data_IF_928299195395
#
_entry.id   IF_928299195395
#
_cell.length_a   1.000
_cell.length_b   1.000
_cell.length_c   1.000
_cell.angle_alpha   90.00
_cell.angle_beta   90.00
_cell.angle_gamma   90.00
#
_symmetry.space_group_name_H-M   'P 1'
#
loop_
_entity.id
_entity.type
_entity.pdbx_description
1 polymer ?
#
# COMPACT_ATOMS: atom_id res chain seq x y z
N UNK A 1 -10.38 -31.31 49.70
CA UNK A 1 -10.67 -30.71 47.96
C UNK A 1 -9.12 -29.89 47.59
N UNK A 2 -8.18 -31.20 47.38
CA UNK A 2 -6.69 -31.50 47.23
C UNK A 2 -5.95 -30.67 45.81
N UNK A 3 -5.96 -29.77 45.34
CA UNK A 3 -5.24 -29.17 44.20
C UNK A 3 -4.08 -30.14 43.67
N UNK A 4 -4.33 -30.85 42.37
CA UNK A 4 -3.41 -31.47 42.14
C UNK A 4 -2.48 -30.97 41.51
N UNK A 5 -1.28 -30.19 42.17
CA UNK A 5 0.26 -29.66 41.38
C UNK A 5 0.76 -30.09 39.83
N UNK A 6 0.09 -29.82 38.91
CA UNK A 6 0.60 -30.01 37.82
C UNK A 6 2.30 -29.34 37.92
N UNK A 7 3.40 -30.61 37.82
CA UNK A 7 4.63 -30.49 37.14
C UNK A 7 5.48 -30.41 36.21
N UNK A 8 4.98 -29.76 35.08
CA UNK A 8 5.51 -29.72 34.04
C UNK A 8 7.05 -30.46 33.91
N UNK A 9 7.00 -31.58 32.48
CA UNK A 9 8.18 -32.03 32.39
C UNK A 9 9.19 -31.41 31.28
N UNK A 10 10.52 -31.67 31.27
CA UNK A 10 11.37 -30.76 30.77
C UNK A 10 11.26 -30.61 29.17
N UNK A 11 10.65 -32.01 28.55
CA UNK A 11 10.16 -32.27 27.27
C UNK A 11 9.07 -31.47 26.74
N UNK A 12 8.09 -31.20 27.48
CA UNK A 12 6.89 -30.31 27.74
C UNK A 12 7.22 -28.88 27.42
N UNK A 13 8.45 -27.96 28.21
CA UNK A 13 8.28 -26.92 27.88
C UNK A 13 9.62 -26.54 26.77
N UNK A 14 10.04 -27.50 26.38
CA UNK A 14 10.73 -27.35 25.28
C UNK A 14 9.76 -27.65 23.76
N UNK A 15 8.62 -28.69 23.94
CA UNK A 15 7.36 -28.83 23.07
C UNK A 15 7.30 -26.97 23.00
N UNK A 16 6.72 -26.82 24.12
CA UNK A 16 6.04 -25.86 24.27
C UNK A 16 6.80 -24.31 23.39
N UNK A 17 8.47 -24.20 23.92
CA UNK A 17 8.89 -23.25 23.54
C UNK A 17 8.99 -23.45 21.83
N UNK A 18 9.47 -24.55 21.34
CA UNK A 18 9.38 -24.48 20.00
C UNK A 18 7.91 -24.17 19.45
N UNK A 19 6.67 -24.48 20.13
CA UNK A 19 5.57 -24.36 18.93
C UNK A 19 5.41 -22.40 18.94
N UNK A 20 6.06 -22.25 20.41
CA UNK A 20 6.10 -20.38 20.46
C UNK A 20 6.91 -20.13 18.86
N UNK A 21 8.39 -20.80 18.89
CA UNK A 21 9.56 -20.03 17.85
C UNK A 21 8.40 -20.33 17.05
N UNK A 22 8.17 -21.60 16.49
CA UNK A 22 7.29 -21.43 15.09
C UNK A 22 6.16 -20.61 14.99
N UNK A 23 5.14 -19.68 15.91
CA UNK A 23 4.15 -18.66 16.02
C UNK A 23 4.97 -17.64 15.53
N UNK A 24 6.30 -17.49 15.54
CA UNK A 24 7.03 -15.44 15.69
C UNK A 24 7.04 -15.50 14.09
N UNK A 25 6.54 -16.42 13.04
CA UNK A 25 6.91 -15.59 11.97
C UNK A 25 6.03 -15.28 10.97
N UNK A 26 4.57 -14.45 11.52
CA UNK A 26 4.33 -13.48 10.67
C UNK A 26 4.92 -12.13 10.53
N UNK A 27 6.02 -12.42 9.15
CA UNK A 27 6.71 -11.62 8.64
C UNK A 27 5.11 -11.20 7.87
N UNK A 28 4.70 -9.57 8.08
CA UNK A 28 4.08 -8.73 7.51
C UNK A 28 4.43 -8.69 6.21
N UNK A 29 4.54 -9.23 5.57
CA UNK A 29 4.98 -9.01 3.77
C UNK A 29 3.98 -7.82 3.50
N UNK A 30 4.59 -6.53 3.11
CA UNK A 30 3.74 -5.38 2.55
C UNK A 30 3.07 -6.24 1.16
N UNK A 31 1.77 -5.95 1.11
CA UNK A 31 1.07 -6.36 0.21
C UNK A 31 1.08 -5.64 -1.17
N UNK A 32 2.36 -4.25 -0.94
CA UNK A 32 2.71 -3.36 -2.12
C UNK A 32 3.65 -4.43 -3.11
N UNK A 33 3.54 -3.90 -3.74
CA UNK A 33 4.40 -5.09 -4.65
C UNK A 33 5.94 -3.71 -5.17
N UNK A 34 6.85 -4.57 -6.05
CA UNK A 34 7.98 -3.31 -6.18
C UNK A 34 7.72 -2.12 -7.41
N UNK A 35 7.10 -2.88 -8.49
CA UNK A 35 6.94 -1.61 -9.55
C UNK A 35 5.58 -1.03 -9.50
N UNK A 36 5.10 -0.92 -8.03
CA UNK A 36 3.81 0.08 -7.59
C UNK A 36 4.65 1.65 -6.78
N UNK A 37 3.72 2.62 -7.36
CA UNK A 37 4.15 3.61 -6.51
C UNK A 37 2.73 4.30 -5.63
N UNK A 38 3.64 4.77 -4.74
CA UNK A 38 2.73 5.49 -3.43
C UNK A 38 2.75 7.06 -3.50
N UNK A 39 1.64 7.44 -4.18
CA UNK A 39 1.86 9.28 -3.55
C UNK A 39 1.17 9.31 -1.71
N UNK A 40 1.51 9.34 -0.77
CA UNK A 40 0.70 9.80 0.16
C UNK A 40 -0.11 11.61 0.31
N UNK A 41 -0.94 11.75 1.09
CA UNK A 41 -1.41 12.66 0.98
C UNK A 41 -1.42 13.35 2.21
N UNK A 42 -0.85 15.17 2.81
CA UNK A 42 -0.35 15.27 3.81
C UNK A 42 -2.34 15.34 4.42
N UNK A 43 -2.19 14.75 5.72
CA UNK A 43 -2.84 14.53 6.51
C UNK A 43 -2.75 14.75 8.02
N UNK A 44 -3.68 16.24 8.78
CA UNK A 44 -3.34 16.33 9.92
C UNK A 44 -3.41 15.33 11.34
N UNK A 45 -2.97 15.12 11.99
CA UNK A 45 -3.09 14.47 13.21
C UNK A 45 -4.08 14.78 13.89
N UNK A 46 -4.29 14.20 15.16
CA UNK A 46 -5.30 14.72 15.88
C UNK A 46 -5.25 14.12 17.60
N UNK A 47 -4.83 14.68 18.28
CA UNK A 47 -4.91 13.27 19.53
C UNK A 47 -6.22 13.29 20.04
N UNK A 48 -6.29 11.77 20.03
CA UNK A 48 -7.45 11.11 20.79
C UNK A 48 -7.45 11.44 22.54
N UNK A 49 -7.93 12.26 23.52
CA UNK A 49 -8.23 12.31 24.52
C UNK A 49 -8.45 11.54 25.36
N UNK A 50 -9.28 10.03 24.88
CA UNK A 50 -9.78 9.49 25.43
C UNK A 50 -8.72 8.32 25.58
N UNK A 51 -7.76 7.92 24.30
CA UNK A 51 -6.78 6.78 24.93
C UNK A 51 -5.75 7.63 25.04
N UNK A 52 -5.48 8.83 24.81
CA UNK A 52 -4.55 9.29 25.06
C UNK A 52 -3.48 9.25 24.13
N UNK A 53 -3.70 9.32 22.77
CA UNK A 53 -3.25 8.36 21.70
C UNK A 53 -2.99 9.17 20.38
N UNK A 54 -1.86 9.60 20.00
CA UNK A 54 -1.92 10.66 18.63
C UNK A 54 -2.77 9.77 17.16
N UNK A 55 -3.46 10.10 16.09
CA UNK A 55 -4.45 8.99 15.72
C UNK A 55 -3.94 10.39 14.60
N UNK A 56 -2.87 9.64 13.41
CA UNK A 56 -2.81 10.01 12.30
C UNK A 56 -3.30 9.27 10.81
N UNK A 57 -4.43 9.77 10.55
CA UNK A 57 -4.87 8.69 9.15
C UNK A 57 -3.72 8.75 8.32
N UNK A 58 -3.53 7.52 7.67
CA UNK A 58 -2.75 7.54 6.22
C UNK A 58 -4.21 7.27 5.14
N UNK A 59 -3.25 8.88 4.52
CA UNK A 59 -3.93 8.50 3.42
C UNK A 59 -3.07 8.59 1.65
N UNK A 60 -3.72 7.67 0.80
CA UNK A 60 -2.94 7.78 -0.19
C UNK A 60 -3.54 6.76 -1.79
N UNK A 61 -2.26 7.15 -2.70
CA UNK A 61 -2.53 6.24 -3.87
C UNK A 61 -1.54 5.81 -3.65
N UNK A 62 -2.08 4.04 -4.52
CA UNK A 62 -1.23 2.94 -4.99
C UNK A 62 -1.34 3.18 -6.09
N UNK A 63 -0.15 3.08 -7.25
CA UNK A 63 -0.94 2.20 -8.77
C UNK A 63 0.46 1.74 -9.53
N UNK A 64 0.03 1.19 -10.74
CA UNK A 64 1.20 0.94 -11.42
C UNK A 64 1.83 1.64 -12.90
N UNK A 65 2.58 2.19 -12.66
CA UNK A 65 3.35 2.64 -13.63
C UNK A 65 3.90 2.09 -15.07
N UNK A 66 2.76 1.91 -16.06
CA UNK A 66 3.34 1.47 -17.07
C UNK A 66 3.48 2.16 -18.08
N UNK A 67 4.86 2.49 -18.13
CA UNK A 67 5.29 3.45 -19.28
C UNK A 67 5.53 3.05 -20.51
N UNK A 68 4.94 1.78 -20.98
CA UNK A 68 5.02 1.72 -22.55
C UNK A 68 3.76 0.99 -22.78
N UNK A 69 2.44 0.95 -22.09
CA UNK A 69 1.20 1.21 -22.40
C UNK A 69 1.43 1.69 -23.99
N UNK A 70 1.15 1.13 -25.13
CA UNK A 70 -0.05 1.52 -26.03
C UNK A 70 -0.71 2.00 -26.47
N UNK A 71 -1.79 1.15 -24.89
CA UNK A 71 -3.38 1.50 -24.78
C UNK A 71 -3.32 3.15 -23.98
N UNK A 72 -2.44 3.26 -23.36
CA UNK A 72 -2.64 4.69 -22.46
C UNK A 72 -1.55 5.50 -23.70
N UNK A 73 -0.81 5.51 -24.34
CA UNK A 73 -0.28 6.25 -25.46
C UNK A 73 -1.94 7.19 -26.75
N UNK A 74 -2.49 6.18 -26.88
CA UNK A 74 -4.02 5.89 -27.54
C UNK A 74 -4.79 7.00 -26.73
N UNK A 75 -4.96 6.23 -25.19
CA UNK A 75 -5.95 7.11 -24.13
C UNK A 75 -5.63 8.81 -24.63
N UNK A 76 -3.90 8.72 -24.41
CA UNK A 76 -3.90 10.27 -24.03
C UNK A 76 -3.96 11.27 -25.29
N UNK A 77 -3.52 10.57 -26.06
CA UNK A 77 -4.28 10.93 -27.92
C UNK A 77 -5.47 11.23 -27.81
N UNK A 78 -6.14 10.56 -27.36
CA UNK A 78 -7.57 10.62 -27.38
C UNK A 78 -8.77 11.43 -26.39
N UNK A 79 -7.86 11.63 -25.54
CA UNK A 79 -8.26 13.14 -23.97
C UNK A 79 -7.82 14.47 -25.25
N UNK A 80 -6.48 14.52 -25.64
CA UNK A 80 -6.07 15.71 -26.85
C UNK A 80 -7.33 15.74 -27.21
N UNK A 81 -7.73 15.17 -28.42
CA UNK A 81 -8.98 15.17 -29.27
C UNK A 81 -9.85 15.92 -28.66
N UNK A 82 -10.46 14.94 -27.45
CA UNK A 82 -11.73 15.49 -27.05
C UNK A 82 -11.51 16.76 -26.29
N UNK A 83 -10.45 17.60 -25.98
CA UNK A 83 -10.18 18.91 -25.22
C UNK A 83 -9.70 19.81 -26.51
N UNK A 84 -9.75 19.43 -27.89
CA UNK A 84 -9.15 20.62 -28.59
C UNK A 84 -7.76 20.90 -28.68
N UNK A 85 -7.33 20.18 -27.81
CA UNK A 85 -5.85 20.60 -27.77
C UNK A 85 -4.53 20.38 -28.61
N UNK A 86 -4.04 21.30 -29.10
CA UNK A 86 -2.63 21.40 -30.20
C UNK A 86 -1.97 20.68 -29.70
N UNK A 87 -1.68 20.21 -31.04
CA UNK A 87 -0.53 18.82 -30.92
C UNK A 87 0.71 18.86 -30.48
N UNK A 88 0.90 19.83 -30.51
CA UNK A 88 2.24 20.65 -29.98
C UNK A 88 2.22 20.33 -28.48
N UNK A 89 0.94 20.51 -27.81
CA UNK A 89 1.84 20.12 -26.14
C UNK A 89 1.46 18.77 -25.68
N UNK A 90 1.19 17.98 -27.05
CA UNK A 90 1.30 16.50 -26.73
C UNK A 90 3.08 16.07 -26.54
N UNK A 91 3.77 17.00 -27.15
CA UNK A 91 5.39 16.98 -26.89
C UNK A 91 5.75 17.54 -25.61
N UNK A 92 5.08 18.31 -25.07
CA UNK A 92 5.70 18.60 -23.59
C UNK A 92 5.40 17.87 -22.65
N UNK A 93 6.53 17.40 -22.12
CA UNK A 93 6.84 15.88 -21.54
C UNK A 93 6.22 15.80 -19.68
N UNK A 94 6.17 17.26 -19.26
CA UNK A 94 5.29 17.68 -17.96
C UNK A 94 3.98 17.23 -18.33
N UNK A 95 3.53 17.84 -19.55
CA UNK A 95 1.81 17.39 -19.88
C UNK A 95 1.23 15.80 -19.69
N UNK A 96 2.24 14.99 -20.50
CA UNK A 96 2.37 13.74 -20.97
C UNK A 96 2.38 12.79 -19.12
N UNK A 97 3.31 13.10 -18.47
CA UNK A 97 3.21 13.33 -17.57
C UNK A 97 2.10 12.85 -16.32
N UNK A 98 1.77 14.21 -16.17
CA UNK A 98 0.58 14.16 -15.90
C UNK A 98 -0.52 13.87 -16.45
N UNK A 99 -1.29 13.79 -17.62
CA UNK A 99 -2.08 13.36 -18.08
C UNK A 99 -1.79 11.37 -17.94
N UNK A 100 -0.51 11.05 -18.00
CA UNK A 100 -1.00 9.65 -17.66
C UNK A 100 -1.18 9.04 -16.15
N UNK A 101 -0.60 10.19 -15.47
CA UNK A 101 -1.41 9.76 -13.82
C UNK A 101 -2.95 9.69 -13.59
N UNK A 102 -4.10 9.94 -15.00
CA UNK A 102 -5.39 9.77 -14.67
C UNK A 102 -5.82 8.52 -15.85
N UNK A 103 -4.33 7.56 -16.10
CA UNK A 103 -5.10 5.97 -16.98
C UNK A 103 -3.73 5.25 -15.99
N UNK A 104 -3.50 5.73 -15.19
CA UNK A 104 -2.91 4.44 -13.98
C UNK A 104 -3.76 3.39 -13.59
N UNK A 105 -3.26 2.36 -13.62
CA UNK A 105 -4.27 1.20 -12.90
C UNK A 105 -3.93 1.42 -11.05
N UNK A 106 -4.81 1.98 -10.36
CA UNK A 106 -5.54 2.02 -8.98
C UNK A 106 -5.66 0.98 -8.27
N UNK A 107 -4.66 0.56 -7.36
CA UNK A 107 -4.85 -0.46 -6.77
C UNK A 107 -5.39 0.01 -5.52
N UNK A 108 -6.69 -0.77 -4.06
CA UNK A 108 -7.25 -0.60 -3.11
C UNK A 108 -6.99 -1.50 -2.00
N UNK A 109 -7.16 -1.09 -1.25
CA UNK A 109 -7.70 -2.26 -0.19
C UNK A 109 -5.89 -2.73 0.50
N UNK A 110 -4.73 -1.72 -0.05
CA UNK A 110 -3.83 -2.47 0.67
C UNK A 110 -3.53 -0.99 1.71
#
# INVERSE_FOLDING_TARGET
>A
MTLLSFKPNKYFISILLFLISLSISFCYASQIKKDETIIFFPTAAYLDESEKSWIIPVHGWIFEKEDDSLWRKAAVEGLLKALELKSDVVKDELFRQRAGLFLVDNEKGK
#
